data_IF_937413244830
#
_entry.id   IF_937413244830
#
_cell.length_a   1.000
_cell.length_b   1.000
_cell.length_c   1.000
_cell.angle_alpha   90.00
_cell.angle_beta   90.00
_cell.angle_gamma   90.00
#
_symmetry.space_group_name_H-M   'P 1'
#
loop_
_entity.id
_entity.type
_entity.pdbx_description
1 polymer ?
#
# COMPACT_ATOMS: atom_id res chain seq x y z
N UNK A 1 16.84 -9.47 -2.12
CA UNK A 1 15.88 -10.45 -1.75
C UNK A 1 14.98 -10.63 -2.66
N UNK A 2 15.08 -12.28 -2.82
CA UNK A 2 14.38 -12.70 -4.04
C UNK A 2 12.68 -12.79 -3.26
N UNK A 3 11.70 -13.11 -5.01
CA UNK A 3 10.37 -13.66 -4.40
C UNK A 3 10.38 -14.92 -3.56
N UNK A 4 11.44 -15.98 -3.87
CA UNK A 4 11.35 -16.81 -3.19
C UNK A 4 11.64 -17.09 -1.17
N UNK A 5 13.24 -16.25 -1.54
CA UNK A 5 13.33 -15.65 -0.05
C UNK A 5 12.34 -15.28 0.53
N UNK A 6 11.65 -14.15 0.05
CA UNK A 6 10.20 -12.95 1.03
C UNK A 6 9.43 -13.77 1.14
N UNK A 7 8.60 -15.29 0.14
CA UNK A 7 8.23 -16.45 0.44
C UNK A 7 7.86 -16.96 1.90
N UNK A 8 9.46 -17.28 1.58
CA UNK A 8 9.99 -18.33 2.89
C UNK A 8 9.70 -17.34 4.37
N UNK A 9 10.01 -16.03 4.19
CA UNK A 9 10.27 -15.14 5.56
C UNK A 9 8.52 -14.83 6.01
N UNK A 10 7.70 -14.32 5.23
CA UNK A 10 6.23 -14.09 4.92
C UNK A 10 5.39 -15.53 5.35
N UNK A 11 6.05 -16.61 5.49
CA UNK A 11 5.23 -17.92 5.28
C UNK A 11 3.96 -17.65 3.94
N UNK A 12 4.62 -17.10 3.11
CA UNK A 12 3.94 -17.30 1.74
C UNK A 12 4.55 -18.26 0.09
N UNK A 13 3.60 -18.65 -0.54
CA UNK A 13 4.40 -19.22 -1.68
C UNK A 13 4.90 -18.40 -2.41
N UNK A 14 6.00 -18.34 -3.14
CA UNK A 14 6.40 -17.55 -4.71
C UNK A 14 5.16 -16.91 -5.32
N UNK A 15 4.50 -17.55 -5.45
CA UNK A 15 2.92 -17.63 -6.63
C UNK A 15 2.25 -16.28 -5.75
N UNK A 16 2.10 -16.20 -4.57
CA UNK A 16 1.45 -15.70 -3.53
C UNK A 16 2.19 -13.86 -3.89
N UNK A 17 3.99 -14.09 -3.17
CA UNK A 17 4.41 -13.14 -3.40
C UNK A 17 4.19 -12.26 -4.40
N UNK A 18 4.43 -13.21 -5.81
CA UNK A 18 4.09 -12.44 -7.26
C UNK A 18 2.55 -12.12 -7.77
N UNK A 19 2.08 -12.37 -6.97
CA UNK A 19 0.14 -11.96 -6.74
C UNK A 19 0.13 -10.20 -6.66
N UNK A 20 1.04 -10.01 -5.41
CA UNK A 20 1.19 -9.28 -4.24
C UNK A 20 1.95 -8.14 -4.91
N UNK A 21 2.82 -8.35 -5.80
CA UNK A 21 4.03 -7.56 -6.91
C UNK A 21 3.18 -6.75 -7.80
N UNK A 22 2.50 -7.91 -8.29
CA UNK A 22 1.70 -7.68 -9.36
C UNK A 22 0.28 -6.70 -9.23
N UNK A 23 0.00 -6.68 -8.43
CA UNK A 23 -1.75 -5.93 -7.87
C UNK A 23 -2.70 -6.75 -7.78
N UNK A 24 -2.53 -7.85 -8.94
CA UNK A 24 -3.55 -8.76 -9.61
C UNK A 24 -4.00 -10.09 -9.30
N UNK A 25 -4.31 -10.56 -8.83
CA UNK A 25 -5.15 -12.08 -8.13
C UNK A 25 -5.12 -13.07 -9.19
N UNK A 26 -4.45 -14.45 -9.50
CA UNK A 26 -4.96 -15.45 -10.53
C UNK A 26 -6.40 -15.17 -10.75
N UNK A 27 -6.86 -14.68 -11.62
CA UNK A 27 -7.85 -15.48 -12.51
C UNK A 27 -8.19 -14.58 -13.65
N UNK A 28 -9.32 -15.04 -14.63
CA UNK A 28 -9.17 -14.87 -16.13
C UNK A 28 -9.62 -13.44 -16.06
N UNK A 29 -9.94 -12.57 -15.17
CA UNK A 29 -10.58 -11.25 -15.11
C UNK A 29 -10.02 -9.91 -14.53
N UNK A 30 -8.88 -9.73 -14.28
CA UNK A 30 -8.22 -8.54 -14.01
C UNK A 30 -8.20 -8.33 -12.23
N UNK A 31 -8.69 -9.46 -11.81
CA UNK A 31 -9.37 -9.01 -10.39
C UNK A 31 -7.79 -8.48 -9.59
N UNK A 32 -8.47 -7.38 -8.75
CA UNK A 32 -7.75 -6.20 -7.93
C UNK A 32 -7.33 -7.25 -7.03
N UNK A 33 -6.18 -7.49 -6.19
CA UNK A 33 -5.60 -8.20 -5.16
C UNK A 33 -6.65 -7.49 -4.18
N UNK A 34 -7.07 -8.23 -3.09
CA UNK A 34 -7.16 -7.66 -2.05
C UNK A 34 -7.18 -8.69 -0.72
N UNK A 35 -5.79 -8.13 -0.53
CA UNK A 35 -5.00 -8.30 0.88
C UNK A 35 -5.26 -8.75 1.82
N UNK A 36 -5.67 -9.51 2.58
CA UNK A 36 -6.04 -9.29 4.26
C UNK A 36 -4.83 -9.19 4.97
N UNK A 37 -5.47 -8.14 5.73
CA UNK A 37 -4.78 -7.07 7.16
C UNK A 37 -3.35 -8.52 7.71
N UNK A 38 -4.09 -9.62 7.68
CA UNK A 38 -2.87 -10.73 7.99
C UNK A 38 -1.61 -10.89 7.63
N UNK A 39 -1.73 -10.76 5.90
CA UNK A 39 -1.16 -11.20 4.43
C UNK A 39 0.09 -9.42 4.76
N UNK A 40 -0.90 -8.29 5.07
CA UNK A 40 -0.11 -7.31 4.92
C UNK A 40 1.10 -7.28 6.29
N UNK A 41 0.69 -7.79 7.25
CA UNK A 41 1.53 -7.84 8.46
C UNK A 41 2.51 -8.73 8.30
N UNK A 42 2.20 -9.77 8.03
CA UNK A 42 3.57 -10.92 7.81
C UNK A 42 4.57 -10.51 6.46
N UNK A 43 4.05 -9.49 5.26
CA UNK A 43 5.27 -9.09 4.49
C UNK A 43 6.23 -7.86 4.99
N UNK A 44 5.19 -7.37 6.19
CA UNK A 44 5.53 -6.23 6.94
C UNK A 44 7.14 -6.63 7.67
N UNK A 45 6.38 -7.35 8.17
CA UNK A 45 7.58 -8.20 8.99
C UNK A 45 8.67 -9.06 8.43
N UNK A 46 8.25 -9.81 7.19
CA UNK A 46 9.34 -10.13 6.23
C UNK A 46 10.09 -9.22 5.91
N UNK A 47 9.83 -7.96 5.51
CA UNK A 47 10.51 -6.44 4.75
C UNK A 47 11.24 -6.06 6.12
N UNK A 48 10.68 -6.13 7.33
CA UNK A 48 11.51 -5.08 8.58
C UNK A 48 10.98 -3.62 8.28
N UNK A 49 9.74 -3.76 7.95
CA UNK A 49 9.08 -2.28 7.85
C UNK A 49 7.72 -2.05 8.44
N UNK A 50 7.25 -0.96 8.48
CA UNK A 50 5.91 -0.36 9.09
C UNK A 50 5.13 -1.22 8.55
N UNK A 51 3.89 -1.44 8.65
CA UNK A 51 2.78 -1.81 8.02
C UNK A 51 2.40 -0.89 6.65
N UNK A 52 2.10 0.41 7.32
CA UNK A 52 1.86 1.50 6.54
C UNK A 52 2.86 1.63 5.45
N UNK A 53 4.05 1.43 5.19
CA UNK A 53 4.83 1.39 3.69
C UNK A 53 4.05 0.59 2.87
N UNK A 54 3.33 -0.33 3.14
CA UNK A 54 2.62 -1.15 2.02
C UNK A 54 0.97 -0.71 1.89
N UNK A 55 0.30 0.23 2.40
CA UNK A 55 -0.62 0.63 2.49
C UNK A 55 -0.49 1.99 1.48
N UNK A 56 -1.11 1.88 0.18
CA UNK A 56 -1.35 3.18 -0.88
C UNK A 56 -2.04 4.23 0.04
N UNK A 57 -1.81 5.28 0.43
CA UNK A 57 -2.20 6.60 0.41
C UNK A 57 -2.76 6.62 2.18
N UNK A 58 -2.11 6.05 2.88
CA UNK A 58 -2.43 5.52 4.51
C UNK A 58 -2.30 6.84 5.20
N UNK A 59 -2.21 7.78 5.26
CA UNK A 59 -2.00 9.44 5.64
C UNK A 59 -3.14 10.31 5.06
N UNK A 60 -3.55 9.82 4.30
CA UNK A 60 -4.82 10.95 3.36
C UNK A 60 -5.88 10.13 3.87
N UNK A 61 -7.04 11.59 3.38
CA UNK A 61 -8.74 10.65 3.43
C UNK A 61 -8.67 9.40 2.48
N UNK A 62 -9.65 9.14 2.43
CA UNK A 62 -9.65 7.95 1.43
C UNK A 62 -10.72 8.42 0.79
N UNK A 63 -10.25 8.23 -0.70
CA UNK A 63 -10.90 8.30 -1.74
C UNK A 63 -11.53 7.36 -2.70
N UNK A 64 -12.66 7.62 -3.58
CA UNK A 64 -12.87 6.92 -4.84
C UNK A 64 -11.97 5.69 -5.20
N UNK A 65 -10.47 6.03 -5.53
CA UNK A 65 -9.11 5.58 -6.11
C UNK A 65 -7.83 6.26 -5.43
N UNK A 66 -7.14 5.44 -5.38
CA UNK A 66 -6.05 5.76 -4.82
C UNK A 66 -5.20 6.77 -5.78
N UNK A 67 -4.54 7.66 -5.22
CA UNK A 67 -3.76 8.57 -6.28
C UNK A 67 -2.38 7.90 -6.39
N UNK A 68 -1.80 6.96 -5.90
CA UNK A 68 -0.94 6.15 -5.83
C UNK A 68 -1.09 4.66 -7.31
N UNK A 69 -2.22 4.76 -7.64
CA UNK A 69 -2.92 3.88 -8.85
C UNK A 69 -3.01 5.07 -10.51
N UNK A 70 -2.84 5.75 -10.04
CA UNK A 70 -2.32 7.01 -11.43
C UNK A 70 -1.08 7.18 -11.48
N UNK A 71 -0.35 8.07 -10.26
CA UNK A 71 0.85 8.25 -10.31
C UNK A 71 1.54 7.69 -8.78
N UNK A 72 2.40 6.58 -9.55
CA UNK A 72 2.87 6.04 -8.39
C UNK A 72 4.06 6.54 -7.69
N UNK A 73 4.30 6.33 -6.19
CA UNK A 73 4.99 7.76 -5.44
C UNK A 73 6.26 6.99 -5.71
N UNK A 74 7.22 8.01 -5.70
CA UNK A 74 8.60 7.62 -5.90
C UNK A 74 9.07 6.58 -4.57
N UNK A 75 10.49 5.95 -4.88
CA UNK A 75 11.52 5.14 -3.55
C UNK A 75 11.55 6.40 -2.89
N UNK A 76 11.79 7.61 -2.75
CA UNK A 76 11.92 8.37 -1.49
C UNK A 76 10.36 8.79 -0.38
N UNK A 77 9.79 9.00 -1.38
CA UNK A 77 7.92 9.55 -0.66
C UNK A 77 7.37 8.00 -0.14
N UNK A 78 8.02 6.80 -0.61
CA UNK A 78 7.72 4.99 0.12
C UNK A 78 8.13 5.46 1.23
N UNK A 79 9.53 5.87 1.49
CA UNK A 79 10.64 5.42 2.43
C UNK A 79 10.32 6.68 3.72
N UNK A 80 9.40 8.16 2.59
CA UNK A 80 9.40 8.99 4.42
C UNK A 80 7.71 9.05 4.47
N UNK A 81 7.39 7.73 5.56
CA UNK A 81 6.14 7.68 6.13
C UNK A 81 5.86 8.21 7.39
N UNK A 82 5.36 9.47 7.21
CA UNK A 82 5.01 9.96 8.72
C UNK A 82 3.27 9.83 8.77
N UNK A 83 3.15 8.92 10.03
CA UNK A 83 1.80 8.69 10.06
C UNK A 83 1.04 9.98 10.87
N UNK A 84 0.30 10.79 10.78
CA UNK A 84 0.20 11.93 11.42
C UNK A 84 -1.62 12.02 10.91
N UNK A 85 -2.19 11.99 12.50
CA UNK A 85 -3.55 12.31 11.86
C UNK A 85 -4.04 13.54 11.20
N UNK A 86 -4.75 13.12 9.78
CA UNK A 86 -5.02 14.89 9.32
C UNK A 86 -5.95 15.58 10.00
N UNK A 87 -5.80 16.66 10.69
CA UNK A 87 -6.32 17.54 11.08
C UNK A 87 -7.19 18.01 9.86
N UNK A 88 -8.40 18.49 9.76
CA UNK A 88 -8.89 19.26 8.87
C UNK A 88 -8.27 20.60 8.37
N UNK A 89 -7.97 20.34 7.35
CA UNK A 89 -7.12 21.59 6.63
C UNK A 89 -8.81 22.25 6.33
N UNK A 90 -9.38 23.51 7.36
CA UNK A 90 -9.87 24.68 7.30
C UNK A 90 -9.72 25.13 5.96
N UNK A 91 -10.89 24.69 4.91
CA UNK A 91 -10.83 25.91 3.62
C UNK A 91 -11.05 26.97 4.15
N UNK A 92 -10.22 28.14 3.61
CA UNK A 92 -10.61 29.36 3.82
C UNK A 92 -11.54 29.33 2.37
N UNK A 93 -13.00 29.34 2.92
CA UNK A 93 -13.99 29.81 1.92
C UNK A 93 -13.71 31.63 1.69
N UNK A 94 -13.06 31.72 0.64
CA UNK A 94 -12.71 33.33 0.29
C UNK A 94 -14.58 33.93 0.05
N UNK A 95 -14.41 34.68 1.26
CA UNK A 95 -15.69 35.54 0.72
C UNK A 95 -15.29 36.64 0.20
N UNK A 96 -16.03 36.69 -1.07
CA UNK A 96 -16.10 37.33 -2.43
C UNK A 96 -17.14 38.47 -1.71
N UNK A 97 -17.04 40.11 -1.13
CA UNK A 97 -17.89 40.90 -1.11
C UNK A 97 -18.19 41.31 -2.48
#
# INVERSE_FOLDING_TARGET
>A
MTQEELGQRAGMSRNQVQNFERGHGTGKNGRVLNPTMEKIYQLAYALNVPPAVLLPDVGRKVQPRSRSAEDPPTLEEIQNVDIVWPHAVVVDDGVEH
#
